data_IF_822173681365
#
_entry.id   IF_822173681365
#
_cell.length_a   1.000
_cell.length_b   1.000
_cell.length_c   1.000
_cell.angle_alpha   90.00
_cell.angle_beta   90.00
_cell.angle_gamma   90.00
#
_symmetry.space_group_name_H-M   'P 1'
#
loop_
_entity.id
_entity.type
_entity.pdbx_description
1 polymer ?
#
# COMPACT_ATOMS: atom_id res chain seq x y z
N UNK A 1 -11.36 10.03 21.62
CA UNK A 1 -11.04 10.13 23.53
C UNK A 1 -9.50 10.54 23.28
N UNK A 2 -8.62 11.46 22.35
CA UNK A 2 -7.10 11.48 22.52
C UNK A 2 -6.42 10.94 23.03
N UNK A 3 -6.72 9.78 23.55
CA UNK A 3 -5.78 8.83 24.14
C UNK A 3 -4.78 8.50 23.21
N UNK A 4 -3.34 8.75 23.45
CA UNK A 4 -2.31 8.33 22.88
C UNK A 4 -2.44 6.48 22.66
N UNK A 5 -2.38 6.10 21.36
CA UNK A 5 -2.28 4.85 21.14
C UNK A 5 -0.66 4.53 20.61
N UNK A 6 -0.12 3.46 21.40
CA UNK A 6 1.14 3.00 20.72
C UNK A 6 0.29 1.58 19.82
N UNK A 7 1.51 1.70 18.39
CA UNK A 7 0.95 0.23 17.10
C UNK A 7 1.67 -0.59 17.79
N UNK A 8 1.23 -1.64 18.13
CA UNK A 8 1.65 -3.21 19.06
C UNK A 8 2.27 -3.87 17.65
N UNK A 9 0.84 -3.87 16.54
CA UNK A 9 1.40 -4.79 15.46
C UNK A 9 1.47 -4.16 14.60
N UNK A 10 1.73 -4.96 13.05
CA UNK A 10 1.79 -4.57 11.48
C UNK A 10 0.78 -3.78 11.07
N UNK A 11 -0.38 -4.27 11.47
CA UNK A 11 -2.14 -3.95 11.23
C UNK A 11 -2.20 -2.47 11.17
N UNK A 12 -2.60 -1.67 9.90
CA UNK A 12 -3.23 -0.48 9.77
C UNK A 12 -4.57 -0.26 10.55
N UNK A 13 -5.22 -1.06 10.49
CA UNK A 13 -6.05 -1.24 11.36
C UNK A 13 -5.98 -1.49 12.89
N UNK A 14 -5.72 -0.30 13.57
CA UNK A 14 -5.82 -0.15 15.26
C UNK A 14 -7.30 0.10 15.95
N UNK A 15 -7.41 -0.59 16.90
CA UNK A 15 -8.30 -0.45 18.08
C UNK A 15 -8.06 -0.02 19.15
N UNK A 16 -8.73 1.43 19.49
CA UNK A 16 -8.72 1.82 20.77
C UNK A 16 -9.70 1.09 22.05
N UNK A 17 -9.12 1.08 23.08
CA UNK A 17 -9.48 0.74 24.14
C UNK A 17 -9.84 1.18 24.98
N UNK A 18 -9.42 2.44 24.97
CA UNK A 18 -9.83 3.82 25.97
C UNK A 18 -11.39 4.15 25.83
N UNK A 19 -11.92 3.89 24.94
CA UNK A 19 -13.27 4.65 24.23
C UNK A 19 -14.50 3.98 25.48
N UNK A 20 -14.93 5.19 25.61
CA UNK A 20 -16.32 4.85 27.12
C UNK A 20 -17.57 4.09 25.85
N UNK A 21 -17.64 3.71 24.51
CA UNK A 21 -18.41 3.65 23.93
C UNK A 21 -18.36 2.18 23.33
N UNK A 22 -17.01 1.91 23.59
CA UNK A 22 -16.45 0.43 23.63
C UNK A 22 -15.43 0.56 22.16
N UNK A 23 -14.70 -0.59 21.61
CA UNK A 23 -13.57 -0.54 20.78
C UNK A 23 -14.15 -0.16 19.94
N UNK A 24 -13.47 1.41 19.02
CA UNK A 24 -13.47 2.06 17.54
C UNK A 24 -12.03 1.83 17.06
N UNK A 25 -12.52 0.83 15.80
CA UNK A 25 -11.04 0.91 15.10
C UNK A 25 -11.22 1.97 13.94
N UNK A 26 -9.64 2.22 13.67
CA UNK A 26 -9.88 2.96 13.28
C UNK A 26 -7.69 3.05 11.97
N UNK A 27 -7.99 3.49 11.05
CA UNK A 27 -6.40 3.72 10.10
C UNK A 27 -5.62 4.31 10.83
N UNK A 28 -4.18 3.79 10.84
CA UNK A 28 -2.93 4.14 11.44
C UNK A 28 -2.46 5.35 10.29
N UNK A 29 -3.03 5.25 9.53
CA UNK A 29 -2.06 6.55 8.03
C UNK A 29 -2.98 8.19 8.58
N UNK A 30 -4.68 8.04 8.09
CA UNK A 30 -5.37 9.16 7.94
C UNK A 30 -6.20 9.35 9.61
N UNK A 31 -6.28 8.10 10.46
CA UNK A 31 -6.67 8.12 11.26
C UNK A 31 -8.63 8.35 11.02
N UNK A 32 -8.90 7.83 10.41
CA UNK A 32 -10.28 7.56 9.66
C UNK A 32 -10.57 5.98 10.22
N UNK A 33 -12.50 6.33 10.53
CA UNK A 33 -12.58 5.09 11.21
C UNK A 33 -12.42 3.77 9.69
N UNK A 34 -12.71 2.73 10.56
CA UNK A 34 -12.04 1.39 9.58
C UNK A 34 -13.14 0.64 8.99
N UNK A 35 -14.42 1.06 10.13
CA UNK A 35 -15.85 0.23 9.43
C UNK A 35 -16.92 1.78 9.96
N UNK A 36 -18.33 1.79 8.99
CA UNK A 36 -18.14 0.66 7.80
C UNK A 36 -17.26 0.69 6.53
N UNK A 37 -16.66 1.87 6.23
CA UNK A 37 -16.24 3.10 5.23
C UNK A 37 -14.78 2.71 5.09
N UNK A 38 -14.22 2.15 5.64
CA UNK A 38 -12.24 2.66 4.93
C UNK A 38 -12.34 1.70 3.83
N UNK A 39 -13.17 2.31 2.48
CA UNK A 39 -13.17 1.79 1.23
C UNK A 39 -11.83 3.08 0.81
N UNK A 40 -11.54 4.31 1.21
CA UNK A 40 -10.60 4.82 0.66
C UNK A 40 -9.28 5.21 0.73
N UNK A 41 -9.04 3.46 1.06
CA UNK A 41 -6.83 3.40 1.39
C UNK A 41 -6.72 3.99 0.00
N UNK A 42 -7.39 3.74 -1.42
CA UNK A 42 -6.78 5.26 -2.26
C UNK A 42 -6.07 6.28 -1.70
N UNK A 43 -7.47 7.28 -1.02
CA UNK A 43 -7.37 8.47 -0.58
C UNK A 43 -5.82 8.64 0.65
N UNK A 44 -5.91 7.84 1.43
CA UNK A 44 -4.73 7.81 2.43
C UNK A 44 -3.91 7.16 1.26
N UNK A 45 -3.27 6.89 0.55
CA UNK A 45 -2.41 6.20 -0.88
C UNK A 45 -2.19 6.86 -1.39
N UNK A 46 -2.42 8.02 -1.59
CA UNK A 46 -2.27 9.32 -2.44
C UNK A 46 -1.58 10.75 -1.56
N UNK A 47 -0.10 10.72 -2.27
CA UNK A 47 0.10 11.61 -1.72
C UNK A 47 -0.21 13.06 -1.49
N UNK A 48 -0.26 14.07 -0.36
CA UNK A 48 -0.30 15.11 -0.18
C UNK A 48 -0.92 16.43 -1.32
N UNK A 49 0.29 16.30 -2.11
CA UNK A 49 0.41 17.21 -3.04
C UNK A 49 -0.54 16.93 -4.07
N UNK A 50 -0.86 16.05 -4.36
CA UNK A 50 -1.96 15.50 -5.53
C UNK A 50 -3.46 15.61 -4.80
N UNK A 51 -3.58 16.61 -3.66
CA UNK A 51 -4.80 16.18 -3.26
C UNK A 51 -4.96 17.97 -3.50
N UNK A 52 -3.48 19.01 -2.71
CA UNK A 52 -3.39 20.57 -3.04
C UNK A 52 -4.01 21.03 -4.25
N UNK A 53 -5.05 22.19 -3.92
CA UNK A 53 -4.97 23.16 -5.04
C UNK A 53 -3.82 23.40 -6.16
N UNK A 54 -4.03 24.11 -7.39
CA UNK A 54 -2.92 24.24 -8.01
C UNK A 54 -1.88 25.56 -7.04
N UNK A 55 -2.82 26.39 -6.34
CA UNK A 55 -2.20 27.68 -5.53
C UNK A 55 -1.22 27.14 -4.64
N UNK A 56 -1.16 26.18 -4.16
CA UNK A 56 -0.44 25.43 -2.76
C UNK A 56 0.46 24.59 -3.35
N UNK A 57 0.36 24.44 -4.50
CA UNK A 57 2.11 23.49 -5.06
C UNK A 57 2.70 23.83 -5.19
N UNK A 58 3.42 25.58 -5.12
CA UNK A 58 4.55 26.16 -5.42
C UNK A 58 5.47 26.65 -4.56
N UNK A 59 5.52 25.92 -3.46
CA UNK A 59 6.21 25.88 -2.15
C UNK A 59 7.04 24.53 -2.01
N UNK A 60 8.31 24.91 -1.43
CA UNK A 60 9.25 23.56 -1.00
C UNK A 60 9.21 23.29 -0.15
N UNK A 61 8.01 22.89 1.15
CA UNK A 61 7.37 22.18 1.95
C UNK A 61 6.48 21.30 1.00
N UNK A 62 6.29 21.46 -0.07
CA UNK A 62 5.49 20.17 -0.97
C UNK A 62 6.20 19.46 -1.22
N UNK A 63 7.36 19.33 -2.08
CA UNK A 63 8.63 18.74 -2.42
C UNK A 63 8.56 17.31 -0.96
N UNK A 64 9.00 17.76 0.05
CA UNK A 64 9.29 17.53 1.25
C UNK A 64 8.56 17.06 2.15
N UNK A 65 6.74 17.27 1.84
CA UNK A 65 6.07 16.00 2.07
C UNK A 65 5.58 14.80 1.43
N UNK A 66 6.27 14.86 -0.56
CA UNK A 66 6.18 13.68 -0.78
C UNK A 66 7.14 13.11 -0.81
N UNK A 67 8.45 13.45 -0.55
CA UNK A 67 9.56 12.57 -0.08
C UNK A 67 8.93 11.82 0.88
N UNK A 68 8.50 12.75 1.96
CA UNK A 68 8.55 12.15 3.66
C UNK A 68 7.40 10.82 3.15
N UNK A 69 5.88 11.25 2.86
CA UNK A 69 5.30 10.38 2.44
C UNK A 69 5.60 8.72 1.76
N UNK A 70 6.16 9.28 0.73
CA UNK A 70 6.82 7.52 0.24
C UNK A 70 7.76 6.93 0.73
N UNK A 71 8.91 8.08 1.92
CA UNK A 71 9.57 7.21 2.91
C UNK A 71 8.26 6.31 3.93
N UNK A 72 7.79 6.92 4.65
CA UNK A 72 6.96 6.59 5.12
C UNK A 72 6.28 4.78 4.97
N UNK A 73 5.50 5.32 3.65
CA UNK A 73 5.00 4.40 3.25
C UNK A 73 5.98 2.96 3.15
N UNK A 74 7.00 3.26 2.98
CA UNK A 74 8.25 2.18 2.13
C UNK A 74 8.27 1.27 3.20
N UNK A 75 8.37 2.44 4.48
CA UNK A 75 8.73 2.06 5.97
C UNK A 75 8.02 1.19 6.76
N UNK A 76 6.96 1.25 6.48
CA UNK A 76 5.36 0.77 6.87
C UNK A 76 5.21 -0.53 6.23
N UNK A 77 5.82 -0.47 5.09
CA UNK A 77 5.69 -1.88 4.31
C UNK A 77 6.57 -2.77 4.77
N UNK A 78 7.95 -2.40 4.97
CA UNK A 78 8.80 -3.43 5.52
C UNK A 78 8.50 -4.14 6.70
N UNK A 79 8.09 -3.03 8.02
CA UNK A 79 7.65 -3.65 8.74
C UNK A 79 6.44 -4.75 8.97
N UNK A 80 5.30 -4.22 7.77
CA UNK A 80 4.15 -5.32 7.53
C UNK A 80 4.81 -6.35 6.75
N UNK A 81 5.34 -6.39 6.12
CA UNK A 81 6.18 -7.78 5.29
C UNK A 81 6.87 -8.39 6.39
N UNK A 82 7.22 -8.30 7.38
CA UNK A 82 8.42 -9.01 7.95
C UNK A 82 7.32 -9.52 9.11
N UNK A 83 6.21 -8.98 9.75
CA UNK A 83 5.17 -9.56 10.00
C UNK A 83 4.23 -10.36 9.53
N UNK A 84 4.11 -10.14 8.52
CA UNK A 84 3.24 -10.79 7.24
C UNK A 84 4.57 -12.52 7.23
N UNK A 85 5.72 -12.54 7.41
CA UNK A 85 6.44 -13.51 6.54
C UNK A 85 6.48 -14.27 8.34
N UNK A 86 6.39 -13.23 9.44
CA UNK A 86 6.29 -14.07 10.78
C UNK A 86 5.30 -15.32 10.92
N UNK A 87 3.70 -14.68 10.40
CA UNK A 87 2.49 -15.12 10.42
C UNK A 87 2.37 -16.46 9.48
N UNK A 88 3.50 -16.35 8.77
CA UNK A 88 3.59 -17.42 7.67
C UNK A 88 4.46 -18.57 8.06
N UNK A 89 5.63 -18.19 8.76
CA UNK A 89 6.17 -18.87 10.09
C UNK A 89 5.47 -19.77 10.84
N UNK A 90 4.66 -19.27 11.35
CA UNK A 90 3.31 -19.87 12.54
C UNK A 90 2.16 -20.69 11.99
N UNK A 91 2.32 -20.02 10.88
CA UNK A 91 1.25 -20.79 10.02
C UNK A 91 1.14 -22.27 10.51
N UNK A 92 2.25 -23.68 10.50
CA UNK A 92 1.75 -24.58 11.04
C UNK A 92 1.27 -25.08 12.04
N UNK A 93 1.89 -24.19 13.33
CA UNK A 93 0.93 -24.28 14.33
C UNK A 93 -0.29 -23.53 14.52
N UNK A 94 -1.16 -22.77 13.89
CA UNK A 94 -2.58 -21.96 13.67
C UNK A 94 -2.89 -23.22 12.77
N UNK A 95 -2.78 -24.00 11.91
CA UNK A 95 -3.22 -24.95 11.33
C UNK A 95 -3.16 -26.39 12.51
N UNK A 96 -2.14 -26.48 13.33
CA UNK A 96 -2.47 -27.91 14.17
C UNK A 96 -3.74 -27.28 15.36
N UNK A 97 -3.36 -25.92 15.63
CA UNK A 97 -4.44 -25.66 16.99
C UNK A 97 -5.99 -26.05 16.17
N UNK A 98 -5.73 -25.27 14.41
CA UNK A 98 -7.64 -24.88 14.21
C UNK A 98 -7.65 -26.35 13.62
N UNK A 99 -7.54 -27.21 13.61
CA UNK A 99 -7.50 -29.32 13.58
C UNK A 99 -7.69 -29.05 14.62
N UNK A 100 -7.50 -29.22 15.33
CA UNK A 100 -7.84 -29.79 17.20
C UNK A 100 -9.58 -29.08 17.39
N UNK A 101 -9.24 -28.13 17.03
CA UNK A 101 -10.56 -27.32 17.93
C UNK A 101 -11.80 -27.95 16.80
N UNK A 102 -11.83 -27.84 15.30
CA UNK A 102 -12.63 -27.88 14.44
C UNK A 102 -12.35 -29.45 14.08
N UNK A 103 -11.94 -30.16 14.27
CA UNK A 103 -11.73 -31.99 14.16
C UNK A 103 -11.94 -32.03 12.80
N UNK A 104 -10.23 -31.42 12.10
CA UNK A 104 -11.26 -31.51 10.66
C UNK A 104 -9.58 -31.78 9.86
N UNK A 105 -9.95 -32.21 8.67
CA UNK A 105 -8.45 -32.86 7.49
C UNK A 105 -7.36 -31.73 7.63
N UNK A 106 -6.29 -32.06 7.17
CA UNK A 106 -5.04 -30.86 6.48
C UNK A 106 -5.56 -30.71 5.46
N UNK A 107 -5.87 -30.60 4.83
CA UNK A 107 -6.45 -30.25 3.24
C UNK A 107 -7.98 -29.48 3.72
N UNK A 108 -8.55 -28.98 4.74
CA UNK A 108 -9.68 -27.88 5.00
C UNK A 108 -8.90 -27.23 5.86
N UNK A 109 -7.48 -27.71 6.44
CA UNK A 109 -7.16 -26.28 7.52
C UNK A 109 -5.94 -25.79 6.26
N UNK A 110 -5.28 -25.99 5.14
CA UNK A 110 -4.36 -25.55 4.24
C UNK A 110 -4.38 -24.76 3.72
N UNK A 111 -5.84 -24.12 4.15
CA UNK A 111 -6.08 -22.29 3.48
C UNK A 111 -5.22 -21.23 4.52
N UNK A 112 -4.93 -22.04 5.70
CA UNK A 112 -4.11 -21.14 6.55
C UNK A 112 -2.70 -20.26 6.55
N UNK A 113 -2.14 -21.36 5.57
CA UNK A 113 -1.13 -21.41 5.12
C UNK A 113 -0.51 -20.87 4.03
N UNK A 114 -1.72 -20.88 2.58
CA UNK A 114 -1.64 -20.26 1.72
C UNK A 114 -2.04 -18.93 1.24
N UNK A 115 -3.18 -18.72 2.55
CA UNK A 115 -3.28 -17.10 2.64
C UNK A 115 -2.24 -16.46 3.57
N UNK A 116 -1.36 -17.05 4.44
CA UNK A 116 -0.42 -16.28 4.82
C UNK A 116 0.61 -16.09 3.78
N UNK A 117 0.96 -16.91 2.75
CA UNK A 117 1.85 -16.89 1.71
C UNK A 117 1.62 -15.98 0.49
N UNK A 118 -0.38 -15.74 0.57
CA UNK A 118 -0.87 -14.48 -0.49
C UNK A 118 -0.53 -13.25 -0.12
N UNK A 119 -0.73 -13.05 1.58
CA UNK A 119 -0.24 -11.70 2.66
C UNK A 119 1.13 -11.56 2.63
N UNK A 120 2.14 -12.20 2.04
CA UNK A 120 3.42 -12.15 1.94
C UNK A 120 3.93 -11.62 0.74
N UNK A 121 3.16 -12.44 -0.16
CA UNK A 121 3.39 -12.00 -1.61
C UNK A 121 2.69 -10.32 -2.17
N UNK A 122 1.30 -9.82 -1.34
CA UNK A 122 0.91 -8.43 -1.32
C UNK A 122 1.66 -7.49 -1.05
N UNK A 123 2.77 -8.17 0.34
CA UNK A 123 3.26 -6.80 1.19
C UNK A 123 4.59 -7.06 0.14
N UNK A 124 5.41 -7.53 -0.56
CA UNK A 124 6.53 -7.48 -0.79
C UNK A 124 6.04 -6.93 -2.10
N UNK A 125 4.97 -6.66 -2.61
CA UNK A 125 4.32 -6.08 -4.03
C UNK A 125 4.57 -4.61 -3.41
N UNK A 126 3.70 -4.43 -2.54
CA UNK A 126 3.12 -3.35 -1.59
C UNK A 126 4.54 -2.17 -1.57
N UNK A 127 5.45 -2.86 -1.18
CA UNK A 127 6.70 -2.19 -0.92
C UNK A 127 7.57 -1.79 -1.85
N UNK A 128 7.75 -2.80 -3.00
CA UNK A 128 8.42 -2.28 -4.14
C UNK A 128 7.35 -0.86 -5.26
N UNK A 129 5.80 -1.54 -4.97
CA UNK A 129 5.08 -0.48 -5.71
C UNK A 129 5.08 0.92 -5.17
N UNK A 130 5.59 0.94 -3.91
CA UNK A 130 6.10 2.61 -3.43
C UNK A 130 6.71 3.04 -3.61
N UNK A 131 7.97 2.64 -3.89
CA UNK A 131 9.52 2.47 -4.66
C UNK A 131 9.17 3.31 -5.85
N UNK A 132 8.08 2.24 -6.74
CA UNK A 132 8.10 2.64 -8.20
C UNK A 132 7.09 4.07 -8.11
N UNK A 133 6.35 3.90 -7.46
CA UNK A 133 5.21 4.78 -7.58
C UNK A 133 5.88 6.18 -7.34
N UNK A 134 6.93 6.34 -6.03
CA UNK A 134 8.05 7.34 -5.76
C UNK A 134 8.50 7.81 -7.14
N UNK A 135 9.41 6.98 -8.08
CA UNK A 135 10.19 7.27 -9.20
C UNK A 135 8.94 7.90 -10.07
N UNK A 136 8.43 7.08 -10.67
CA UNK A 136 7.18 7.85 -11.96
C UNK A 136 6.75 9.09 -11.73
N UNK A 137 7.00 10.15 -12.59
CA UNK A 137 6.16 11.14 -12.33
C UNK A 137 4.52 10.98 -12.91
N UNK A 138 3.89 12.08 -12.72
CA UNK A 138 2.43 12.45 -12.60
C UNK A 138 2.19 11.47 -14.15
N UNK A 139 1.28 10.63 -14.43
CA UNK A 139 0.59 10.34 -15.26
C UNK A 139 -0.81 9.54 -15.40
N UNK A 140 -1.80 9.66 -16.00
CA UNK A 140 -3.08 9.01 -15.86
C UNK A 140 -2.77 7.26 -15.77
N UNK A 141 -1.73 7.09 -16.00
CA UNK A 141 -1.24 5.36 -15.68
C UNK A 141 -0.86 5.33 -14.02
N UNK A 142 -0.12 6.40 -13.66
CA UNK A 142 0.09 6.25 -12.33
C UNK A 142 -0.92 6.41 -11.48
N UNK A 143 -1.69 7.22 -11.89
CA UNK A 143 -3.13 7.52 -11.00
C UNK A 143 -3.81 6.16 -11.19
N UNK A 144 -4.46 5.54 -12.15
CA UNK A 144 -4.85 4.19 -12.10
C UNK A 144 -4.02 3.40 -11.46
N UNK A 145 -3.13 3.13 -11.12
CA UNK A 145 -1.81 2.12 -10.79
C UNK A 145 -2.13 2.76 -8.76
N UNK A 146 -2.01 3.79 -8.57
CA UNK A 146 -2.18 4.22 -7.22
C UNK A 146 -3.81 4.24 -6.84
N UNK A 147 -4.71 3.73 -7.47
CA UNK A 147 -6.25 3.29 -7.51
C UNK A 147 -5.96 2.00 -6.95
N UNK A 148 -5.37 1.55 -7.94
CA UNK A 148 -5.30 -0.33 -7.82
C UNK A 148 -4.37 -0.94 -6.65
N UNK A 149 -3.50 0.10 -5.92
CA UNK A 149 -2.36 -0.36 -5.07
C UNK A 149 -3.11 -0.36 -3.85
N UNK A 150 -4.50 0.79 -3.86
CA UNK A 150 -4.93 0.95 -2.55
C UNK A 150 -5.85 0.44 -2.49
N UNK A 151 -6.59 -0.37 -3.34
CA UNK A 151 -7.37 -1.61 -3.11
C UNK A 151 -6.82 -2.85 -3.09
N UNK A 152 -5.35 -3.25 -3.55
CA UNK A 152 -4.56 -3.88 -2.75
C UNK A 152 -4.63 -4.20 -1.41
N UNK A 153 -4.00 -2.84 -1.01
CA UNK A 153 -3.32 -2.30 0.36
C UNK A 153 -4.63 -2.47 1.12
N UNK A 154 -5.74 -2.31 0.87
CA UNK A 154 -6.93 -2.72 2.13
C UNK A 154 -7.20 -4.15 2.08
N UNK A 155 -7.47 -4.71 0.83
CA UNK A 155 -7.44 -6.25 0.91
C UNK A 155 -6.54 -7.19 2.04
N UNK A 156 -5.60 -6.90 1.82
CA UNK A 156 -4.37 -7.56 2.25
C UNK A 156 -4.24 -6.60 3.90
N UNK A 157 -4.75 -5.64 4.39
CA UNK A 157 -4.81 -5.12 5.59
C UNK A 157 -6.35 -6.30 6.23
N UNK A 158 -6.72 -6.14 5.33
CA UNK A 158 -8.45 -7.04 6.25
C UNK A 158 -8.31 -8.52 6.13
N UNK A 159 -7.16 -8.77 5.32
CA UNK A 159 -6.65 -10.48 5.36
C UNK A 159 -5.77 -10.17 6.34
N UNK A 160 -4.80 -9.57 6.50
CA UNK A 160 -4.42 -9.82 8.24
C UNK A 160 -5.10 -9.46 9.53
N UNK A 161 -6.00 -8.19 9.15
CA UNK A 161 -6.98 -8.89 10.54
C UNK A 161 -7.64 -9.72 10.98
N UNK A 162 -8.01 -10.95 9.67
CA UNK A 162 -8.54 -11.92 9.76
C UNK A 162 -7.40 -13.01 10.49
N UNK A 163 -6.22 -13.14 10.00
CA UNK A 163 -5.04 -13.91 10.25
C UNK A 163 -5.13 -13.24 11.85
N UNK A 164 -5.03 -12.70 12.36
CA UNK A 164 -4.56 -11.93 13.70
C UNK A 164 -5.83 -13.09 14.57
N UNK A 165 -6.55 -13.10 14.06
CA UNK A 165 -7.25 -13.88 14.81
C UNK A 165 -7.22 -15.34 15.53
N UNK A 166 -8.04 -16.03 17.23
CA UNK A 166 -7.46 -17.17 17.62
C UNK A 166 -8.36 -18.24 16.34
N UNK A 167 -7.57 -19.57 16.80
CA UNK A 167 -8.47 -20.39 15.79
C UNK A 167 -10.05 -21.13 15.87
N UNK A 168 -10.18 -20.33 17.05
CA UNK A 168 -11.52 -20.40 17.45
C UNK A 168 -12.19 -19.51 16.05
N UNK A 169 -12.02 -18.43 16.57
CA UNK A 169 -12.56 -17.42 15.40
C UNK A 169 -12.16 -17.57 13.89
N UNK A 170 -11.31 -18.20 13.30
CA UNK A 170 -11.20 -18.08 12.02
C UNK A 170 -12.45 -18.68 11.04
N UNK A 171 -13.39 -17.91 10.07
CA UNK A 171 -13.83 -18.13 9.48
C UNK A 171 -13.16 -18.63 8.10
N UNK A 172 -13.01 -20.00 7.54
CA UNK A 172 -12.74 -20.11 6.11
C UNK A 172 -12.89 -19.49 5.06
N UNK A 173 -14.32 -19.33 4.97
CA UNK A 173 -15.00 -18.18 3.87
C UNK A 173 -14.68 -17.24 3.60
N UNK A 174 -14.83 -16.54 4.69
CA UNK A 174 -14.32 -15.09 4.87
C UNK A 174 -12.75 -14.80 4.03
N UNK A 175 -11.93 -15.74 4.80
CA UNK A 175 -10.17 -15.72 4.70
C UNK A 175 -9.89 -15.93 2.97
N UNK A 176 -10.62 -16.92 2.70
CA UNK A 176 -10.59 -17.43 1.68
C UNK A 176 -11.09 -16.57 0.42
N UNK A 177 -12.46 -15.37 0.50
CA UNK A 177 -12.26 -14.71 -0.22
C UNK A 177 -11.46 -13.17 -0.50
N UNK A 178 -11.10 -13.34 0.82
CA UNK A 178 -10.34 -12.20 0.64
C UNK A 178 -8.65 -12.40 0.42
N UNK A 179 -8.19 -13.81 -0.01
CA UNK A 179 -6.83 -14.46 -0.30
C UNK A 179 -7.54 -13.96 -1.74
N UNK A 180 -8.25 -14.66 -2.58
CA UNK A 180 -8.35 -14.83 -3.54
C UNK A 180 -8.92 -13.82 -4.08
N UNK A 181 -9.67 -12.14 -3.36
CA UNK A 181 -9.21 -11.14 -3.89
C UNK A 181 -8.07 -10.55 -4.06
N UNK A 182 -6.98 -10.59 -2.64
CA UNK A 182 -5.91 -10.05 -2.65
C UNK A 182 -5.20 -10.74 -3.82
N UNK A 183 -5.11 -11.92 -4.62
CA UNK A 183 -4.76 -12.11 -5.91
C UNK A 183 -4.94 -11.75 -6.90
N UNK A 184 -6.59 -11.38 -7.22
CA UNK A 184 -6.85 -11.03 -8.26
C UNK A 184 -6.18 -9.55 -8.43
N UNK A 185 -6.29 -8.47 -7.12
CA UNK A 185 -5.68 -7.28 -7.32
C UNK A 185 -4.16 -7.26 -7.61
N UNK A 186 -3.52 -8.18 -7.34
CA UNK A 186 -2.00 -8.47 -7.29
C UNK A 186 -1.55 -8.81 -8.95
N UNK A 187 -2.20 -10.23 -9.38
CA UNK A 187 -2.26 -10.35 -10.84
C UNK A 187 -2.74 -9.32 -11.57
N UNK A 188 -3.86 -8.56 -11.41
CA UNK A 188 -4.14 -7.29 -12.17
C UNK A 188 -3.07 -6.20 -12.46
N UNK A 189 -2.08 -5.76 -11.35
CA UNK A 189 -1.47 -4.50 -11.06
C UNK A 189 -0.44 -5.58 -11.65
N UNK A 190 0.00 -6.63 -11.80
CA UNK A 190 1.38 -7.23 -12.28
C UNK A 190 1.19 -7.13 -13.82
N UNK A 191 -0.13 -7.78 -14.38
CA UNK A 191 -0.21 -7.73 -15.73
C UNK A 191 -0.11 -5.94 -16.21
N UNK A 192 -1.09 -5.14 -15.37
CA UNK A 192 -1.09 -3.75 -16.08
C UNK A 192 0.51 -3.41 -15.87
N UNK A 193 1.02 -3.62 -15.18
CA UNK A 193 2.84 -3.35 -15.47
C UNK A 193 3.70 -4.10 -16.39
N UNK A 194 3.16 -5.06 -16.92
CA UNK A 194 4.11 -5.74 -17.86
C UNK A 194 3.57 -5.59 -19.19
N UNK A 195 2.35 -4.69 -19.34
CA UNK A 195 1.56 -4.57 -21.01
C UNK A 195 1.72 -3.13 -20.75
N UNK A 196 0.91 -2.34 -19.62
CA UNK A 196 0.62 -1.12 -20.09
C UNK A 196 1.49 0.09 -19.44
N UNK A 197 2.21 0.09 -18.79
CA UNK A 197 2.86 0.76 -17.48
C UNK A 197 4.53 0.90 -18.23
N UNK A 198 4.57 0.30 -18.93
CA UNK A 198 6.67 0.24 -19.25
C UNK A 198 6.21 1.01 -20.82
N UNK A 199 5.14 0.82 -21.35
CA UNK A 199 4.99 2.37 -22.80
C UNK A 199 4.78 3.25 -21.89
N UNK A 200 3.94 3.65 -21.12
CA UNK A 200 3.48 4.80 -20.81
C UNK A 200 4.85 5.42 -19.81
N UNK A 201 5.20 4.73 -19.01
CA UNK A 201 6.51 4.76 -18.31
C UNK A 201 7.86 5.33 -19.28
N UNK A 202 8.17 4.53 -20.54
CA UNK A 202 9.26 5.11 -21.55
C UNK A 202 9.10 6.01 -21.96
N UNK A 203 7.70 6.47 -22.01
CA UNK A 203 7.60 7.25 -22.88
C UNK A 203 7.24 8.91 -22.54
N UNK A 204 7.07 8.80 -21.17
CA UNK A 204 7.36 9.72 -19.93
C UNK A 204 9.12 10.26 -19.70
N UNK A 205 9.77 9.32 -19.82
CA UNK A 205 11.31 9.48 -19.77
C UNK A 205 11.72 10.33 -20.63
N UNK A 206 10.87 9.61 -22.01
CA UNK A 206 11.94 10.59 -23.29
C UNK A 206 11.05 11.78 -23.31
N UNK A 207 10.04 11.79 -22.72
CA UNK A 207 9.79 13.69 -22.49
C UNK A 207 10.27 14.57 -21.52
N UNK A 208 10.22 13.68 -20.25
CA UNK A 208 11.63 14.31 -19.78
C UNK A 208 12.92 14.80 -19.80
N UNK A 209 13.85 14.07 -20.90
CA UNK A 209 14.48 13.87 -21.20
C UNK A 209 14.98 14.99 -22.39
N UNK A 210 13.68 15.35 -23.08
CA UNK A 210 13.76 15.83 -24.68
C UNK A 210 13.58 17.22 -23.53
N UNK A 211 12.63 17.34 -22.56
CA UNK A 211 12.36 19.10 -22.08
C UNK A 211 13.49 19.59 -21.54
N UNK A 212 14.28 18.66 -20.45
CA UNK A 212 15.93 18.91 -19.89
C UNK A 212 17.03 19.83 -20.78
N UNK A 213 16.60 18.59 -22.01
CA UNK A 213 17.54 19.40 -23.38
C UNK A 213 17.33 20.79 -23.95
N UNK A 214 16.16 20.67 -24.14
CA UNK A 214 15.51 22.15 -24.65
C UNK A 214 15.95 23.01 -23.61
N UNK A 215 15.91 23.16 -22.21
CA UNK A 215 16.13 23.84 -21.29
C UNK A 215 17.51 24.50 -21.24
N UNK A 216 17.96 23.38 -21.21
CA UNK A 216 19.55 23.42 -21.05
C UNK A 216 20.42 24.18 -22.70
N UNK A 217 19.38 24.13 -23.88
CA UNK A 217 19.77 24.63 -25.21
C UNK A 217 19.39 26.17 -25.20
N UNK A 218 18.39 26.45 -24.47
CA UNK A 218 17.73 27.73 -24.07
C UNK A 218 18.59 28.78 -23.64
N UNK A 219 19.02 27.85 -21.97
CA UNK A 219 20.04 28.42 -21.51
C UNK A 219 21.54 29.17 -22.04
N UNK A 220 22.13 28.15 -23.09
CA UNK A 220 23.39 28.26 -23.44
C UNK A 220 23.30 29.20 -24.66
N UNK A 221 21.56 29.28 -25.54
CA UNK A 221 21.93 30.71 -26.35
C UNK A 221 21.61 32.03 -25.75
N UNK A 222 20.87 31.91 -24.41
CA UNK A 222 20.57 32.99 -23.43
C UNK A 222 22.08 33.14 -22.84
N UNK A 223 22.37 32.54 -22.14
CA UNK A 223 23.99 32.96 -22.40
C UNK A 223 24.96 33.72 -23.50
N UNK A 224 24.93 32.86 -24.49
CA UNK A 224 25.58 33.49 -25.66
C UNK A 224 25.20 34.59 -26.11
N UNK A 225 24.31 35.17 -26.01
CA UNK A 225 23.23 36.26 -26.25
C UNK A 225 23.71 37.77 -25.45
N UNK A 226 23.75 37.23 -23.61
CA UNK A 226 24.50 38.03 -23.13
C UNK A 226 26.09 38.50 -22.80
N UNK A 227 26.91 37.57 -23.55
CA UNK A 227 28.23 37.96 -24.16
C UNK A 227 28.64 38.82 -25.08
N UNK A 228 27.57 38.84 -26.09
CA UNK A 228 27.72 39.59 -27.18
C UNK A 228 27.28 41.12 -26.88
N UNK A 229 26.64 41.36 -25.88
CA UNK A 229 26.61 42.84 -25.62
C UNK A 229 27.15 43.39 -24.59
#
# INVERSE_FOLDING_TARGET
CFWNVERDNACLCIACKHCKTGPIQFCWICAQPWFPSHKDHYTCNTPPEQRRTQLEMASATVDTDYDRFYYERVDEQKVSLNFAKLKLEEAPEMIGQYKKIHNCTDSHSEFIHDCAQTLVRCRQYLLHSYILGYSVPYCIAKNTFQIQQGFLQGNAEWLLVLQEKEAEELDRNEILNYSASCQKYLDNLIEFFANDAQELLMAKIEQSDNVEQTDMIEEKEQKDKSQKE
#
